data_IF_000820997372
#
_entry.id   IF_000820997372
#
_cell.length_a   1.000
_cell.length_b   1.000
_cell.length_c   1.000
_cell.angle_alpha   90.00
_cell.angle_beta   90.00
_cell.angle_gamma   90.00
#
_symmetry.space_group_name_H-M   'P 1'
#
loop_
_entity.id
_entity.type
_entity.pdbx_description
1 polymer ?
#
# COMPACT_ATOMS: atom_id res chain seq x y z
N UNK A 1 56.02 15.09 -6.08
CA UNK A 1 54.79 15.42 -6.87
C UNK A 1 53.87 14.14 -7.09
N UNK A 2 52.81 14.30 -6.61
CA UNK A 2 51.44 14.09 -7.05
C UNK A 2 51.13 12.73 -7.38
N UNK A 3 50.92 11.79 -6.58
CA UNK A 3 50.10 10.51 -7.33
C UNK A 3 49.16 9.66 -6.87
N UNK A 4 49.45 9.93 -5.51
CA UNK A 4 48.67 9.75 -4.32
C UNK A 4 46.78 10.08 -4.21
N UNK A 5 46.54 11.37 -5.15
CA UNK A 5 45.36 12.30 -4.58
C UNK A 5 44.41 12.00 -5.44
N UNK A 6 44.96 10.96 -6.67
CA UNK A 6 43.99 10.92 -7.94
C UNK A 6 42.98 9.70 -7.68
N UNK A 7 43.38 8.51 -6.74
CA UNK A 7 43.27 7.31 -6.49
C UNK A 7 41.70 6.86 -5.33
N UNK A 8 41.90 7.95 -4.97
CA UNK A 8 41.00 8.38 -3.48
C UNK A 8 39.44 9.24 -4.43
N UNK A 9 39.65 9.86 -4.80
CA UNK A 9 38.89 10.82 -5.75
C UNK A 9 38.06 10.01 -6.64
N UNK A 10 38.58 8.51 -7.15
CA UNK A 10 37.73 7.60 -8.13
C UNK A 10 36.79 6.93 -7.36
N UNK A 11 37.23 6.42 -6.10
CA UNK A 11 36.12 5.60 -4.91
C UNK A 11 34.98 6.56 -4.29
N UNK A 12 35.39 7.77 -4.25
CA UNK A 12 34.12 8.41 -4.16
C UNK A 12 32.64 8.67 -4.69
N UNK A 13 32.92 8.31 -6.17
CA UNK A 13 31.66 8.19 -7.14
C UNK A 13 31.16 6.81 -7.25
N UNK A 14 31.59 5.98 -6.80
CA UNK A 14 30.34 4.72 -6.90
C UNK A 14 29.69 4.60 -6.11
N UNK A 15 29.25 5.45 -5.37
CA UNK A 15 27.95 5.26 -4.55
C UNK A 15 26.64 6.32 -5.03
N UNK A 16 26.90 6.28 -6.13
CA UNK A 16 25.04 6.73 -6.53
C UNK A 16 24.46 5.49 -6.63
N UNK A 17 23.96 5.21 -5.37
CA UNK A 17 22.80 4.49 -4.49
C UNK A 17 21.98 4.62 -5.61
N UNK A 18 21.55 3.41 -6.38
CA UNK A 18 20.33 3.40 -7.83
C UNK A 18 19.16 3.80 -6.90
N UNK A 19 18.77 4.28 -6.29
CA UNK A 19 17.46 4.46 -6.27
C UNK A 19 16.54 3.13 -7.01
N UNK A 20 16.32 2.21 -7.11
CA UNK A 20 15.58 1.09 -7.82
C UNK A 20 13.85 2.06 -7.32
N UNK A 21 13.44 2.94 -8.48
CA UNK A 21 12.25 3.22 -8.35
C UNK A 21 11.20 1.41 -8.59
N UNK A 22 10.67 1.50 -8.09
CA UNK A 22 9.96 -0.05 -7.55
C UNK A 22 8.51 0.49 -7.90
N UNK A 23 8.35 0.33 -9.43
CA UNK A 23 7.52 -0.13 -10.46
C UNK A 23 6.06 -0.45 -9.76
N UNK A 24 4.73 0.82 -9.62
CA UNK A 24 3.83 -0.23 -9.28
C UNK A 24 3.49 -1.77 -10.04
N UNK A 25 3.92 -1.76 -10.81
CA UNK A 25 3.61 -2.95 -11.55
C UNK A 25 4.09 -4.47 -11.27
N UNK A 26 5.51 -4.21 -10.55
CA UNK A 26 6.12 -4.76 -10.47
C UNK A 26 5.60 -5.16 -9.09
N UNK A 27 5.17 -4.74 -7.62
CA UNK A 27 5.16 -5.11 -6.79
C UNK A 27 4.16 -6.49 -6.31
N UNK A 28 4.12 -7.50 -5.24
CA UNK A 28 3.22 -7.86 -4.68
C UNK A 28 2.16 -8.02 -4.76
N UNK A 29 1.22 -9.23 -5.39
CA UNK A 29 -0.34 -9.04 -5.35
C UNK A 29 -0.99 -8.48 -3.75
N UNK A 30 -0.47 -8.66 -2.95
CA UNK A 30 -0.77 -8.64 -1.66
C UNK A 30 -0.35 -7.34 -1.40
N UNK A 31 0.59 -6.86 -1.39
CA UNK A 31 1.00 -5.43 -1.42
C UNK A 31 0.47 -4.16 -1.76
N UNK A 32 -0.01 -4.79 -3.71
CA UNK A 32 -0.83 -4.10 -4.22
C UNK A 32 -1.51 -3.48 -3.23
N UNK A 33 -2.57 -5.17 -2.52
CA UNK A 33 -4.04 -4.92 -2.07
C UNK A 33 -3.69 -3.95 -0.56
N UNK A 34 -2.48 -4.27 0.01
CA UNK A 34 -2.50 -3.52 1.27
C UNK A 34 -2.34 -2.15 1.25
N UNK A 35 -1.36 -1.73 0.22
CA UNK A 35 -1.31 -0.43 -0.53
C UNK A 35 -2.46 0.45 -0.77
N UNK A 36 -3.06 -0.30 -1.41
CA UNK A 36 -4.73 -0.04 -1.67
C UNK A 36 -5.26 0.59 -0.23
N UNK A 37 -5.57 -0.56 0.28
CA UNK A 37 -6.36 -0.20 1.86
C UNK A 37 -5.53 1.12 2.52
N UNK A 38 -4.57 0.89 2.62
CA UNK A 38 -3.37 2.28 3.43
C UNK A 38 -3.73 3.14 2.66
N UNK A 39 -3.78 3.73 1.20
CA UNK A 39 -4.35 4.65 0.47
C UNK A 39 -6.16 4.90 0.85
N UNK A 40 -7.03 3.66 0.49
CA UNK A 40 -8.06 4.49 0.57
C UNK A 40 -8.69 4.89 2.27
N UNK A 41 -8.06 4.27 3.16
CA UNK A 41 -7.91 4.62 4.73
C UNK A 41 -7.33 6.01 4.86
N UNK A 42 -6.66 6.41 4.29
CA UNK A 42 -5.57 7.99 4.16
C UNK A 42 -6.89 8.45 3.87
N UNK A 43 -7.39 8.80 2.79
CA UNK A 43 -8.70 9.70 1.90
C UNK A 43 -9.68 9.52 2.84
N UNK A 44 -10.00 8.29 3.60
CA UNK A 44 -11.08 8.44 4.00
C UNK A 44 -11.27 9.73 5.39
N UNK A 45 -10.30 9.50 6.35
CA UNK A 45 -9.79 10.09 7.45
C UNK A 45 -9.48 11.63 7.08
N UNK A 46 -8.79 11.72 6.19
CA UNK A 46 -8.16 13.40 6.07
C UNK A 46 -9.37 14.49 6.12
N UNK A 47 -9.59 15.36 6.11
CA UNK A 47 -10.08 16.31 6.60
C UNK A 47 -9.83 17.72 5.46
N UNK A 48 -8.49 17.03 4.57
CA UNK A 48 -7.45 17.76 3.23
C UNK A 48 -8.35 17.21 2.06
N UNK A 49 -9.32 18.10 1.56
CA UNK A 49 -9.67 17.82 -0.20
C UNK A 49 -8.41 17.37 -1.08
N UNK A 50 -7.25 18.56 -0.46
CA UNK A 50 -6.07 18.06 -1.58
C UNK A 50 -5.64 16.42 -1.04
N UNK A 51 -5.21 16.26 0.16
CA UNK A 51 -4.90 14.94 0.63
C UNK A 51 -5.86 13.43 0.22
N UNK A 52 -7.22 14.09 0.52
CA UNK A 52 -8.24 12.96 -0.23
C UNK A 52 -7.90 12.47 -1.85
N UNK A 53 -8.17 13.07 -2.60
CA UNK A 53 -7.77 13.36 -3.75
C UNK A 53 -6.58 12.81 -4.20
N UNK A 54 -5.84 12.72 -3.62
CA UNK A 54 -4.27 12.09 -3.87
C UNK A 54 -4.31 10.74 -3.23
N UNK A 55 -4.68 10.73 -2.14
CA UNK A 55 -5.10 9.43 -1.60
C UNK A 55 -5.71 8.13 -2.46
N UNK A 56 -6.64 9.01 -2.90
CA UNK A 56 -7.76 8.18 -3.69
C UNK A 56 -7.16 7.71 -5.03
N UNK A 57 -6.13 9.10 -5.75
CA UNK A 57 -5.79 8.27 -7.06
C UNK A 57 -4.38 7.69 -6.89
N UNK A 58 -3.82 7.61 -5.75
CA UNK A 58 -3.04 6.73 -4.98
C UNK A 58 -3.80 5.15 -5.08
N UNK A 59 -4.64 4.80 -4.74
CA UNK A 59 -5.54 3.61 -4.22
C UNK A 59 -5.98 3.10 -5.91
N UNK A 60 -6.38 4.20 -6.49
CA UNK A 60 -6.43 3.72 -8.17
C UNK A 60 -5.54 3.12 -8.86
N UNK A 61 -4.27 3.58 -8.50
CA UNK A 61 -2.86 3.30 -9.32
C UNK A 61 -2.74 1.38 -8.74
N UNK A 62 -2.97 1.19 -7.51
CA UNK A 62 -2.80 -0.01 -6.85
C UNK A 62 -3.74 -1.31 -7.46
N UNK A 63 -5.08 -0.47 -7.77
CA UNK A 63 -6.22 -1.11 -8.00
C UNK A 63 -6.04 -1.79 -9.52
N UNK A 64 -5.32 -0.96 -10.31
CA UNK A 64 -5.07 -0.85 -11.75
C UNK A 64 -4.09 -1.90 -11.73
N UNK A 65 -3.55 -1.98 -11.21
CA UNK A 65 -2.30 -3.75 -11.38
C UNK A 65 -2.75 -4.86 -10.38
N UNK A 66 -3.49 -4.77 -9.94
CA UNK A 66 -4.14 -6.09 -9.48
C UNK A 66 -5.08 -7.10 -10.20
N UNK A 67 -4.57 -7.86 -9.83
CA UNK A 67 -5.55 -9.27 -10.34
C UNK A 67 -6.33 -9.93 -9.58
N UNK A 68 -7.03 -8.90 -8.30
CA UNK A 68 -7.65 -9.83 -7.42
C UNK A 68 -9.27 -8.93 -7.75
N UNK A 69 -10.45 -9.78 -8.23
CA UNK A 69 -11.61 -9.56 -8.39
C UNK A 69 -11.92 -8.15 -7.67
N UNK A 70 -12.96 -7.75 -8.37
CA UNK A 70 -13.55 -6.27 -7.23
C UNK A 70 -14.13 -6.53 -6.01
N UNK A 71 -14.62 -7.87 -5.75
CA UNK A 71 -14.65 -8.51 -4.16
C UNK A 71 -13.98 -8.12 -3.05
N UNK A 72 -12.74 -8.37 -3.44
CA UNK A 72 -11.84 -7.62 -2.60
C UNK A 72 -11.54 -6.45 -2.21
N UNK A 73 -11.92 -5.46 -3.19
CA UNK A 73 -12.33 -4.01 -2.81
C UNK A 73 -13.09 -3.48 -2.31
N UNK A 74 -14.35 -4.04 -2.34
CA UNK A 74 -15.27 -4.20 -1.66
C UNK A 74 -15.51 -4.50 -0.40
N UNK A 75 -15.32 -5.58 -0.11
CA UNK A 75 -14.92 -6.02 1.61
C UNK A 75 -14.08 -5.26 1.62
N UNK A 76 -12.76 -5.30 1.43
CA UNK A 76 -11.68 -4.07 2.11
C UNK A 76 -12.47 -2.71 2.31
N UNK A 77 -12.99 -1.71 1.31
CA UNK A 77 -13.97 -0.50 1.52
C UNK A 77 -14.19 -1.12 3.51
N UNK A 78 -15.58 -1.98 3.35
CA UNK A 78 -16.19 -2.22 4.45
C UNK A 78 -15.32 -2.43 5.42
N UNK A 79 -14.14 -3.19 5.53
CA UNK A 79 -12.98 -3.10 6.61
C UNK A 79 -12.71 -1.09 7.10
N UNK A 80 -12.33 -0.69 6.08
CA UNK A 80 -11.59 -0.28 6.20
C UNK A 80 -12.81 1.08 7.04
N UNK A 81 -14.11 1.11 6.67
CA UNK A 81 -15.16 1.64 7.55
C UNK A 81 -15.15 1.47 8.85
N UNK A 82 -14.93 -0.15 8.82
CA UNK A 82 -15.43 -0.98 10.17
C UNK A 82 -14.21 0.49 11.38
N UNK A 83 -12.60 0.02 10.79
CA UNK A 83 -11.43 0.56 11.43
C UNK A 83 -11.83 1.84 11.62
N UNK A 84 -12.59 3.09 11.13
CA UNK A 84 -12.40 4.27 11.50
C UNK A 84 -13.78 4.62 12.13
N UNK A 85 -14.52 3.84 12.37
CA UNK A 85 -16.09 3.77 13.25
C UNK A 85 -15.52 3.00 14.61
N UNK A 86 -14.42 2.34 14.84
CA UNK A 86 -14.14 1.58 16.11
C UNK A 86 -13.70 3.12 16.58
N UNK A 87 -14.15 3.75 17.69
CA UNK A 87 -13.66 4.47 18.42
C UNK A 87 -12.21 3.42 19.61
N UNK A 88 -10.88 3.83 18.69
CA UNK A 88 -10.10 3.69 19.75
C UNK A 88 -9.67 4.66 20.13
N UNK A 89 -9.97 4.46 21.72
CA UNK A 89 -10.13 5.69 23.25
C UNK A 89 -8.09 5.68 22.54
N UNK A 90 -7.36 6.77 22.20
CA UNK A 90 -6.03 6.67 22.28
C UNK A 90 -6.03 7.35 23.87
N UNK A 91 -4.99 7.22 24.69
CA UNK A 91 -4.54 7.63 25.71
C UNK A 91 -4.40 9.08 25.58
N UNK A 92 -4.08 10.00 24.71
CA UNK A 92 -3.93 11.14 23.95
C UNK A 92 -5.25 12.05 23.58
N UNK A 93 -5.22 13.19 23.25
CA UNK A 93 -6.79 13.84 22.89
C UNK A 93 -6.30 13.74 21.21
N UNK A 94 -5.18 13.24 20.81
CA UNK A 94 -4.64 13.54 19.10
C UNK A 94 -5.09 11.90 19.04
N UNK A 95 -5.66 12.11 17.76
CA UNK A 95 -6.02 10.73 16.44
C UNK A 95 -4.88 10.18 16.21
N UNK A 96 -4.68 9.30 16.09
CA UNK A 96 -3.39 8.53 15.70
C UNK A 96 -4.02 7.65 13.67
N UNK A 97 -4.73 8.33 13.00
CA UNK A 97 -5.54 7.88 11.85
C UNK A 97 -4.69 6.80 11.04
N UNK A 98 -2.97 7.92 11.22
CA UNK A 98 -2.29 6.98 9.89
C UNK A 98 -1.50 6.23 10.62
N UNK A 99 -1.54 5.86 11.65
CA UNK A 99 -0.98 4.49 12.47
C UNK A 99 -2.12 3.60 12.45
N UNK A 100 -3.44 3.60 12.32
CA UNK A 100 -4.37 2.55 12.15
C UNK A 100 -4.97 2.08 10.80
N UNK A 101 -4.42 3.07 9.80
CA UNK A 101 -4.50 2.97 8.62
C UNK A 101 -3.42 2.08 8.12
N UNK A 102 -2.07 1.89 8.46
CA UNK A 102 -0.94 1.30 8.76
C UNK A 102 -1.53 -0.63 9.24
N UNK A 103 -1.89 -0.11 10.13
CA UNK A 103 -2.16 -1.44 11.30
C UNK A 103 -3.32 -2.12 10.22
N UNK A 104 -4.16 -1.44 9.90
CA UNK A 104 -5.36 -1.92 9.14
C UNK A 104 -4.68 -2.82 7.72
N UNK A 105 -3.81 -2.72 7.65
CA UNK A 105 -3.53 -3.11 6.30
C UNK A 105 -2.54 -4.56 6.51
N UNK A 106 -2.13 -4.40 8.04
CA UNK A 106 -1.70 -5.51 8.51
C UNK A 106 -2.14 -6.63 9.17
N UNK A 107 -3.48 -6.31 9.34
CA UNK A 107 -4.48 -7.20 10.26
C UNK A 107 -4.64 -8.82 9.83
N UNK A 108 -5.27 -9.39 10.50
CA UNK A 108 -5.68 -10.95 10.24
C UNK A 108 -7.00 -10.55 9.17
N UNK A 109 -7.93 -9.58 9.19
CA UNK A 109 -8.81 -9.63 8.66
C UNK A 109 -8.57 -9.30 6.87
N UNK A 110 -7.63 -8.38 6.48
CA UNK A 110 -7.15 -7.66 5.36
C UNK A 110 -6.32 -8.97 4.44
N UNK A 111 -5.32 -9.59 5.86
CA UNK A 111 -4.83 -10.67 4.93
C UNK A 111 -6.17 -11.84 4.97
N UNK A 112 -7.07 -12.19 5.50
CA UNK A 112 -8.35 -12.98 5.48
C UNK A 112 -8.92 -13.27 4.00
N UNK A 113 -9.37 -11.25 3.54
CA UNK A 113 -9.82 -10.66 2.11
C UNK A 113 -9.10 -11.34 1.16
N UNK A 114 -8.20 -11.09 1.04
CA UNK A 114 -6.51 -11.00 0.28
C UNK A 114 -6.45 -12.44 0.30
N UNK A 115 -6.16 -13.54 0.86
CA UNK A 115 -6.31 -15.04 0.42
C UNK A 115 -7.94 -15.52 -0.41
N UNK A 116 -9.27 -15.48 0.44
CA UNK A 116 -10.00 -15.76 -0.07
C UNK A 116 -10.00 -15.12 -1.56
N UNK A 117 -9.69 -13.73 -1.42
CA UNK A 117 -10.46 -13.24 -3.12
C UNK A 117 -9.05 -14.23 -4.31
N UNK A 118 -7.96 -13.89 -3.83
CA UNK A 118 -6.94 -14.63 -4.64
C UNK A 118 -7.17 -16.31 -4.87
N UNK A 119 -7.80 -16.69 -4.22
CA UNK A 119 -8.67 -18.36 -4.29
C UNK A 119 -9.19 -17.95 -5.62
N UNK A 120 -10.50 -17.31 -4.98
CA UNK A 120 -11.76 -17.20 -6.20
C UNK A 120 -11.26 -16.45 -7.09
N UNK A 121 -9.95 -16.00 -7.45
CA UNK A 121 -9.30 -15.73 -8.59
C UNK A 121 -8.62 -16.77 -9.39
N UNK A 122 -8.01 -17.52 -9.04
CA UNK A 122 -7.32 -18.86 -9.59
C UNK A 122 -8.22 -19.54 -9.94
N UNK A 123 -9.33 -20.06 -9.27
CA UNK A 123 -10.74 -20.85 -9.61
C UNK A 123 -11.61 -20.39 -10.82
N UNK A 124 -11.52 -19.19 -11.17
CA UNK A 124 -12.31 -19.15 -12.43
C UNK A 124 -11.72 -18.81 -13.28
N UNK A 125 -10.00 -18.58 -13.17
CA UNK A 125 -9.08 -18.52 -14.19
C UNK A 125 -8.72 -19.94 -15.08
N UNK A 126 -9.12 -21.40 -13.78
CA UNK A 126 -8.81 -22.92 -14.09
C UNK A 126 -10.37 -23.19 -14.90
N UNK A 127 -11.36 -22.55 -15.36
CA UNK A 127 -12.73 -23.05 -15.24
C UNK A 127 -13.02 -22.53 -16.85
N UNK A 128 -11.87 -21.39 -17.53
CA UNK A 128 -12.06 -20.95 -19.00
C UNK A 128 -12.04 -21.90 -19.42
N UNK A 129 -13.38 -22.22 -20.58
CA UNK A 129 -13.27 -22.93 -21.90
C UNK A 129 -11.71 -23.10 -22.61
#
# INVERSE_FOLDING_TARGET
>A
MRKHNNFLVFLLLASQMAFAETSVDSLPQETLYKNWLISRCLGKFTDSENTRKDAFRSASAYLEFSKLPLSAFEEGEKLVESYLTQERQAATTDSYHTLECLALSQSKDAHKIFIKNKAIHAAKENNKP
#
